data_IF_521880560694
#
_entry.id   IF_521880560694
#
_cell.length_a   1.000
_cell.length_b   1.000
_cell.length_c   1.000
_cell.angle_alpha   90.00
_cell.angle_beta   90.00
_cell.angle_gamma   90.00
#
_symmetry.space_group_name_H-M   'P 1'
#
loop_
_entity.id
_entity.type
_entity.pdbx_description
1 polymer ?
#
# COMPACT_ATOMS: atom_id res chain seq x y z
N UNK A 1 1.62 15.05 -3.31
CA UNK A 1 1.39 14.58 -2.23
C UNK A 1 -0.01 13.92 -2.07
N UNK A 2 0.34 12.55 -1.62
CA UNK A 2 -0.94 11.68 -1.93
C UNK A 2 -1.40 10.33 -0.76
N UNK A 3 -2.74 10.62 -0.01
CA UNK A 3 -2.78 10.01 0.72
C UNK A 3 -3.57 8.59 -0.04
N UNK A 4 -2.92 7.52 0.08
CA UNK A 4 -3.55 5.79 -0.52
C UNK A 4 -4.24 4.88 0.14
N UNK A 5 -5.35 4.56 -0.07
CA UNK A 5 -5.88 3.96 0.58
C UNK A 5 -5.86 2.23 0.48
N UNK A 6 -5.10 1.53 0.99
CA UNK A 6 -5.04 -0.22 0.13
C UNK A 6 -6.16 -1.01 1.44
N UNK A 7 -6.95 -1.08 0.58
CA UNK A 7 -8.24 -2.17 1.65
C UNK A 7 -8.18 -3.43 0.77
N UNK A 8 -8.48 -4.50 1.81
CA UNK A 8 -8.57 -5.77 1.17
C UNK A 8 -9.46 -5.69 0.07
N UNK A 9 -9.90 -6.94 -0.33
CA UNK A 9 -11.03 -7.26 -1.26
C UNK A 9 -11.68 -8.01 -0.30
N UNK A 10 -12.78 -8.12 -0.57
CA UNK A 10 -14.02 -9.02 0.20
C UNK A 10 -13.81 -10.48 -0.71
N UNK A 11 -13.08 -10.86 -0.81
CA UNK A 11 -12.45 -12.29 -1.10
C UNK A 11 -12.91 -12.99 0.06
N UNK A 12 -13.21 -14.63 0.27
CA UNK A 12 -12.98 -15.32 0.90
C UNK A 12 -11.40 -15.71 1.40
N UNK A 13 -11.55 -15.84 2.56
CA UNK A 13 -9.78 -16.38 3.02
C UNK A 13 -8.82 -15.36 3.09
N UNK A 14 -9.00 -13.74 2.60
CA UNK A 14 -8.35 -12.62 2.06
C UNK A 14 -7.18 -12.25 3.16
N UNK A 15 -7.58 -13.20 4.58
CA UNK A 15 -6.23 -12.77 5.40
C UNK A 15 -5.28 -13.81 5.46
N UNK A 16 -5.46 -15.20 5.26
CA UNK A 16 -4.57 -16.45 4.41
C UNK A 16 -3.78 -15.69 3.16
N UNK A 17 -4.72 -15.20 2.66
CA UNK A 17 -3.97 -15.10 1.18
C UNK A 17 -2.92 -13.36 1.18
N UNK A 18 -3.38 -12.69 2.18
CA UNK A 18 -2.50 -11.79 2.47
C UNK A 18 -1.66 -11.86 3.18
N UNK A 19 -1.45 -12.97 4.27
CA UNK A 19 -0.11 -13.22 5.22
C UNK A 19 0.74 -14.43 4.15
N UNK A 20 0.51 -14.87 2.81
CA UNK A 20 1.13 -15.34 2.07
C UNK A 20 1.77 -14.54 0.90
N UNK A 21 1.65 -13.41 1.13
CA UNK A 21 2.73 -12.03 0.08
C UNK A 21 3.20 -11.49 1.25
N UNK A 22 3.35 -11.64 2.86
CA UNK A 22 3.89 -10.52 3.70
C UNK A 22 5.14 -10.63 3.49
N UNK A 23 6.04 -11.21 3.04
CA UNK A 23 7.90 -10.96 3.20
C UNK A 23 7.62 -9.96 1.94
N UNK A 24 7.16 -10.28 0.78
CA UNK A 24 7.13 -9.33 -0.72
C UNK A 24 6.53 -7.49 -0.20
N UNK A 25 5.65 -8.10 0.35
CA UNK A 25 4.73 -6.73 1.16
C UNK A 25 5.68 -5.82 1.46
N UNK A 26 6.37 -6.44 2.57
CA UNK A 26 7.26 -5.69 3.66
C UNK A 26 8.81 -5.37 2.67
N UNK A 27 9.03 -5.76 1.99
CA UNK A 27 10.38 -5.73 1.29
C UNK A 27 9.67 -5.01 -0.24
N UNK A 28 8.67 -5.07 -0.47
CA UNK A 28 8.10 -3.40 -1.27
C UNK A 28 8.00 -2.18 -0.98
N UNK A 29 7.34 -2.01 0.99
CA UNK A 29 7.62 -0.66 1.40
C UNK A 29 8.68 -0.79 1.46
N UNK A 30 9.38 -0.77 2.20
CA UNK A 30 11.28 -0.88 2.47
C UNK A 30 11.10 0.00 1.08
N UNK A 31 11.09 -0.33 -0.02
CA UNK A 31 12.19 0.01 -0.99
C UNK A 31 11.73 1.25 -1.55
N UNK A 32 9.78 1.41 -1.21
CA UNK A 32 9.62 2.63 -1.21
C UNK A 32 9.54 3.81 -0.59
N UNK A 33 9.98 3.26 0.96
CA UNK A 33 10.76 4.02 1.85
C UNK A 33 12.06 4.84 1.42
N UNK A 34 12.82 3.85 1.13
CA UNK A 34 14.43 3.99 0.74
C UNK A 34 14.21 5.15 -0.67
N UNK A 35 13.60 4.61 -1.65
CA UNK A 35 13.21 5.66 -2.56
C UNK A 35 12.87 6.96 -2.22
N UNK A 36 12.19 7.57 -1.17
CA UNK A 36 11.80 8.30 -0.71
C UNK A 36 10.26 8.91 -1.32
N UNK A 37 9.45 7.90 -2.18
CA UNK A 37 8.42 7.73 -2.37
C UNK A 37 7.25 7.62 -1.69
N UNK A 38 7.50 6.65 -0.66
CA UNK A 38 6.31 6.24 0.84
C UNK A 38 7.34 7.52 1.74
N UNK A 39 6.45 8.40 2.46
CA UNK A 39 6.70 9.15 3.65
C UNK A 39 6.29 8.70 4.91
N UNK A 40 5.03 7.66 4.47
CA UNK A 40 4.42 7.42 5.83
C UNK A 40 3.60 5.91 5.21
N UNK A 41 3.85 5.38 6.20
CA UNK A 41 3.20 3.80 5.82
C UNK A 41 2.89 3.59 7.06
N UNK A 42 1.39 3.09 7.22
CA UNK A 42 0.34 2.68 8.29
C UNK A 42 -0.88 1.69 7.65
N UNK A 43 -1.02 0.72 8.80
CA UNK A 43 -2.58 -0.36 9.01
C UNK A 43 -4.07 0.41 9.43
N UNK A 44 -4.67 -0.06 8.10
CA UNK A 44 -6.16 0.83 8.56
C UNK A 44 -6.44 -0.65 9.98
N UNK A 45 -7.15 0.21 11.12
CA UNK A 45 -7.63 -0.51 12.34
C UNK A 45 -9.30 -1.14 11.85
N UNK A 46 -9.99 -2.16 11.88
CA UNK A 46 -9.18 -3.06 12.86
C UNK A 46 -8.14 -4.18 12.21
N UNK A 47 -8.19 -4.33 10.85
CA UNK A 47 -7.79 -4.99 10.13
C UNK A 47 -8.30 -4.91 8.65
N UNK A 48 -8.39 -3.81 8.45
CA UNK A 48 -8.75 -3.42 7.11
C UNK A 48 -7.93 -3.54 5.90
N UNK A 49 -6.39 -3.51 5.89
CA UNK A 49 -5.70 -3.24 5.19
C UNK A 49 -4.36 -2.52 5.88
N UNK A 50 -4.21 -1.43 4.59
CA UNK A 50 -3.03 -0.50 4.79
C UNK A 50 -3.17 1.13 4.50
N UNK A 51 -2.26 2.43 4.60
CA UNK A 51 -2.61 3.88 4.25
C UNK A 51 -1.31 4.63 4.16
N UNK A 52 -0.98 5.15 2.95
CA UNK A 52 0.45 4.72 2.44
C UNK A 52 0.21 6.54 2.37
N UNK A 53 1.42 7.31 2.68
CA UNK A 53 1.37 9.28 2.27
C UNK A 53 2.96 8.99 1.64
N UNK A 54 2.24 9.47 0.14
CA UNK A 54 3.09 9.01 -0.95
C UNK A 54 3.52 10.53 -1.78
N UNK A 55 5.04 10.57 -1.74
CA UNK A 55 5.25 11.66 -2.59
C UNK A 55 4.56 11.39 -4.10
N UNK A 56 4.25 12.71 -4.56
CA UNK A 56 3.63 12.00 -6.72
C UNK A 56 3.78 13.38 -7.24
N UNK A 57 4.06 13.57 -8.22
CA UNK A 57 3.98 15.15 -9.19
C UNK A 57 2.46 15.17 -9.71
N UNK A 58 1.18 14.11 -9.81
CA UNK A 58 -0.09 14.94 -10.26
C UNK A 58 -0.60 13.40 -9.48
N UNK A 59 -1.85 13.54 -9.22
CA UNK A 59 -2.58 12.46 -9.17
C UNK A 59 -2.73 11.50 -10.82
N UNK A 60 -2.58 11.85 -11.85
CA UNK A 60 -2.69 11.50 -13.03
C UNK A 60 -1.50 10.43 -13.15
N UNK A 61 -0.25 10.61 -12.84
CA UNK A 61 1.10 9.94 -12.37
C UNK A 61 1.13 8.88 -11.76
N UNK A 62 -0.09 8.67 -10.51
CA UNK A 62 -0.35 8.09 -9.82
C UNK A 62 -1.14 6.62 -10.01
N UNK A 63 -1.97 7.23 -11.18
CA UNK A 63 -3.32 6.00 -11.69
C UNK A 63 -2.08 5.06 -12.73
N UNK A 64 -2.24 3.80 -13.05
CA UNK A 64 -1.17 3.61 -13.70
C UNK A 64 -2.22 3.42 -15.55
N UNK A 65 -1.57 4.44 -16.18
CA UNK A 65 -1.94 4.79 -17.80
C UNK A 65 -2.35 3.58 -18.14
N UNK A 66 -3.94 4.25 -18.24
CA UNK A 66 -4.77 3.49 -19.21
C UNK A 66 -4.46 3.22 -20.60
#
# INVERSE_FOLDING_TARGET
>A
MFLVLLKFSDVPDRGARARAHLQGHKAWIKRGLDDGVFLLVGSLQPDLGGALLVRGPSREAMLPSM
#
